data_IF_798982094158
#
_entry.id   IF_798982094158
#
_cell.length_a   1.000
_cell.length_b   1.000
_cell.length_c   1.000
_cell.angle_alpha   90.00
_cell.angle_beta   90.00
_cell.angle_gamma   90.00
#
_symmetry.space_group_name_H-M   'P 1'
#
loop_
_entity.id
_entity.type
_entity.pdbx_description
1 polymer ?
#
# COMPACT_ATOMS: atom_id res chain seq x y z
N UNK A 1 5.30 -3.44 -26.92
CA UNK A 1 3.60 -3.77 -27.42
C UNK A 1 3.64 -4.38 -26.16
N UNK A 2 1.78 -4.30 -26.31
CA UNK A 2 1.41 -5.04 -25.62
C UNK A 2 0.90 -6.34 -26.42
N UNK A 3 0.76 -7.32 -26.00
CA UNK A 3 0.12 -8.27 -26.81
C UNK A 3 -1.18 -9.13 -26.13
N UNK A 4 -2.36 -8.82 -26.95
CA UNK A 4 -3.24 -8.88 -26.88
C UNK A 4 -4.19 -10.10 -27.15
N UNK A 5 -4.65 -11.32 -26.68
CA UNK A 5 -4.98 -12.22 -26.78
C UNK A 5 -6.93 -12.35 -26.72
N UNK A 6 -7.42 -13.10 -27.68
CA UNK A 6 -9.08 -12.98 -27.42
C UNK A 6 -9.64 -14.61 -27.02
N UNK A 7 -10.47 -14.64 -26.69
CA UNK A 7 -11.37 -16.02 -26.32
C UNK A 7 -12.19 -16.43 -25.82
N UNK A 8 -12.90 -17.64 -25.68
CA UNK A 8 -14.25 -17.40 -25.24
C UNK A 8 -14.10 -17.52 -23.57
N UNK A 9 -14.96 -17.40 -23.21
CA UNK A 9 -15.16 -17.30 -21.80
C UNK A 9 -14.79 -18.47 -21.02
N UNK A 10 -15.15 -19.17 -21.62
CA UNK A 10 -14.62 -20.98 -21.04
C UNK A 10 -13.60 -21.21 -20.99
N UNK A 11 -12.83 -20.65 -22.47
CA UNK A 11 -11.31 -21.07 -22.28
C UNK A 11 -10.51 -19.67 -20.90
N UNK A 12 -11.10 -18.69 -21.32
CA UNK A 12 -10.25 -17.54 -20.16
C UNK A 12 -10.96 -18.11 -19.04
N UNK A 13 -11.90 -19.13 -18.23
CA UNK A 13 -12.20 -19.51 -16.83
C UNK A 13 -11.19 -21.07 -16.69
N UNK A 14 -11.04 -21.87 -17.97
CA UNK A 14 -9.78 -22.41 -17.70
C UNK A 14 -8.46 -22.41 -17.04
N UNK A 15 -8.18 -21.17 -18.05
CA UNK A 15 -6.62 -20.58 -17.37
C UNK A 15 -7.02 -19.62 -16.18
N UNK A 16 -7.77 -19.34 -15.59
CA UNK A 16 -7.69 -18.31 -13.89
C UNK A 16 -8.05 -19.02 -12.93
N UNK A 17 -9.09 -20.16 -13.71
CA UNK A 17 -9.48 -21.56 -12.44
C UNK A 17 -10.65 -20.83 -12.00
N UNK A 18 -11.69 -19.75 -12.42
CA UNK A 18 -12.41 -19.10 -12.20
C UNK A 18 -13.42 -18.24 -13.26
N UNK A 19 -14.57 -18.85 -13.26
CA UNK A 19 -15.51 -17.62 -14.19
C UNK A 19 -15.04 -16.12 -14.07
N UNK A 20 -14.35 -15.66 -14.90
CA UNK A 20 -14.40 -14.03 -15.19
C UNK A 20 -15.64 -13.71 -15.57
N UNK A 21 -16.08 -12.89 -14.67
CA UNK A 21 -17.29 -11.51 -14.94
C UNK A 21 -16.94 -10.39 -15.59
N UNK A 22 -16.42 -10.00 -15.69
CA UNK A 22 -15.35 -8.73 -16.33
C UNK A 22 -14.68 -8.56 -17.56
N UNK A 23 -15.09 -9.98 -18.43
CA UNK A 23 -14.12 -9.91 -19.73
C UNK A 23 -12.98 -9.47 -19.91
N UNK A 24 -11.99 -9.33 -19.07
CA UNK A 24 -10.42 -8.47 -19.19
C UNK A 24 -9.64 -8.88 -17.92
N UNK A 25 -8.69 -10.11 -18.74
CA UNK A 25 -6.87 -10.45 -17.62
C UNK A 25 -6.28 -9.57 -18.11
N UNK A 26 -5.60 -8.86 -17.59
CA UNK A 26 -3.93 -8.52 -17.44
C UNK A 26 -2.95 -9.14 -16.90
N UNK A 27 -1.92 -9.69 -17.24
CA UNK A 27 -0.88 -10.35 -16.52
C UNK A 27 0.57 -8.99 -17.23
N UNK A 28 0.70 -8.65 -15.98
CA UNK A 28 1.68 -7.53 -15.77
C UNK A 28 3.04 -8.25 -15.23
N UNK A 29 4.30 -7.28 -15.76
CA UNK A 29 5.83 -7.66 -14.78
C UNK A 29 5.52 -6.53 -13.76
N UNK A 30 5.94 -7.10 -12.44
CA UNK A 30 5.91 -6.44 -11.09
C UNK A 30 6.82 -5.37 -11.19
N UNK A 31 7.01 -4.06 -11.11
CA UNK A 31 7.92 -3.09 -11.08
C UNK A 31 8.76 -3.54 -9.93
N UNK A 32 9.97 -2.80 -10.60
CA UNK A 32 11.51 -2.32 -9.15
C UNK A 32 10.34 -1.43 -8.37
N UNK A 33 10.62 -2.18 -6.94
CA UNK A 33 9.92 -1.24 -5.99
C UNK A 33 11.62 0.14 -5.61
N UNK A 34 11.50 1.01 -5.58
CA UNK A 34 11.70 2.14 -4.93
C UNK A 34 12.70 1.41 -3.64
N UNK A 35 14.23 1.96 -3.21
CA UNK A 35 14.25 2.22 -1.70
C UNK A 35 13.66 2.61 -0.45
N UNK A 36 13.44 2.52 0.37
CA UNK A 36 13.04 3.27 1.52
C UNK A 36 12.98 4.85 1.60
N UNK A 37 14.82 4.31 1.09
CA UNK A 37 15.23 6.21 1.50
C UNK A 37 14.64 6.63 -0.05
N UNK A 38 14.65 6.74 -0.69
CA UNK A 38 14.37 7.22 -2.20
C UNK A 38 12.66 7.94 -2.46
N UNK A 39 11.67 6.74 -1.63
CA UNK A 39 10.23 7.41 -1.46
C UNK A 39 9.98 8.47 0.08
N UNK A 40 10.83 8.10 0.89
CA UNK A 40 10.94 9.06 1.88
C UNK A 40 11.99 10.42 1.69
N UNK A 41 12.40 10.37 0.95
CA UNK A 41 13.09 11.83 0.52
C UNK A 41 12.37 12.84 0.73
N UNK A 42 11.35 13.24 0.02
CA UNK A 42 10.17 13.97 -0.07
C UNK A 42 8.87 14.09 0.52
N UNK A 43 8.93 12.59 1.23
CA UNK A 43 7.46 12.61 1.74
C UNK A 43 7.33 13.08 3.03
N UNK A 44 6.49 13.65 3.58
CA UNK A 44 5.91 14.90 4.64
C UNK A 44 5.27 13.99 5.52
N UNK A 45 4.28 12.55 5.07
CA UNK A 45 3.44 11.85 5.40
C UNK A 45 3.50 10.50 4.93
N UNK A 46 3.61 9.17 5.70
CA UNK A 46 4.29 8.12 5.23
C UNK A 46 3.63 7.14 6.40
N UNK A 47 2.80 6.20 5.43
CA UNK A 47 2.04 5.20 6.02
C UNK A 47 2.87 4.28 6.24
N UNK A 48 2.96 3.78 7.64
CA UNK A 48 4.20 1.97 7.83
C UNK A 48 2.41 0.98 8.58
N UNK A 49 2.50 0.35 7.55
CA UNK A 49 1.62 -1.10 7.34
C UNK A 49 2.64 -2.42 8.31
N UNK A 50 2.27 -2.68 9.11
CA UNK A 50 2.62 -3.73 10.50
C UNK A 50 1.50 -4.69 10.38
N UNK A 51 2.16 -5.91 9.77
CA UNK A 51 1.09 -7.33 10.10
C UNK A 51 0.15 -7.13 9.96
N UNK A 52 -0.66 -6.67 8.57
CA UNK A 52 -1.81 -6.44 8.24
C UNK A 52 -1.59 -7.72 6.64
N UNK A 53 -2.82 -8.95 7.47
CA UNK A 53 -2.70 -9.92 6.28
C UNK A 53 -3.92 -10.19 5.75
N UNK A 54 -4.95 -9.28 6.07
CA UNK A 54 -6.09 -9.17 5.28
C UNK A 54 -5.58 -7.95 3.74
N UNK A 55 -5.75 -8.84 2.64
CA UNK A 55 -5.43 -8.46 1.50
C UNK A 55 -6.56 -7.39 1.18
N UNK A 56 -8.27 -7.47 2.09
CA UNK A 56 -8.89 -6.25 1.54
C UNK A 56 -8.73 -5.21 2.37
N UNK A 57 -7.76 -5.38 3.76
CA UNK A 57 -7.12 -4.11 4.79
C UNK A 57 -6.24 -3.48 3.55
N UNK A 58 -5.09 -4.33 3.10
CA UNK A 58 -4.34 -3.35 2.60
C UNK A 58 -4.40 -2.37 1.46
N UNK A 59 -5.79 -3.29 0.45
CA UNK A 59 -6.18 -2.12 -0.20
C UNK A 59 -7.03 -1.24 -0.14
N UNK A 60 -7.62 -1.37 1.01
CA UNK A 60 -8.23 -0.08 1.44
C UNK A 60 -7.37 1.01 2.35
N UNK A 61 -6.25 0.33 3.35
CA UNK A 61 -5.47 1.45 3.15
C UNK A 61 -4.98 2.33 2.44
N UNK A 62 -4.80 1.69 1.06
CA UNK A 62 -3.95 2.31 0.30
C UNK A 62 -4.77 2.85 -0.50
N UNK A 63 -6.04 2.82 -0.75
CA UNK A 63 -7.29 3.90 -0.90
C UNK A 63 -7.36 5.09 -0.28
N UNK A 64 -7.61 4.91 1.55
CA UNK A 64 -7.43 5.97 2.27
C UNK A 64 -6.25 7.03 2.33
N UNK A 65 -5.14 6.12 1.70
CA UNK A 65 -3.82 6.93 2.08
C UNK A 65 -3.71 8.14 0.71
N UNK A 66 -4.28 7.33 -0.47
CA UNK A 66 -4.37 8.23 -1.31
C UNK A 66 -5.21 9.24 -1.33
N UNK A 67 -6.61 9.51 -0.63
CA UNK A 67 -7.88 9.94 -0.27
C UNK A 67 -7.25 10.51 0.49
N UNK A 68 -6.30 10.84 1.49
CA UNK A 68 -5.80 12.06 2.62
C UNK A 68 -4.27 12.53 2.40
N UNK A 69 -3.75 12.21 1.20
CA UNK A 69 -2.53 12.52 0.38
C UNK A 69 -1.38 12.44 1.39
N UNK A 70 -1.34 10.88 1.72
CA UNK A 70 0.22 10.69 1.81
C UNK A 70 0.60 9.74 0.90
N UNK A 71 1.95 11.00 1.27
CA UNK A 71 2.97 10.66 0.54
C UNK A 71 4.22 9.63 -0.34
N UNK A 72 3.95 8.34 0.86
CA UNK A 72 4.25 7.22 0.29
C UNK A 72 3.76 6.59 1.84
N UNK A 73 3.80 4.94 1.15
CA UNK A 73 3.38 3.38 2.01
C UNK A 73 4.36 3.04 1.99
N UNK A 74 5.20 2.36 3.38
CA UNK A 74 6.06 1.68 3.89
C UNK A 74 5.13 0.13 4.39
N UNK A 75 5.50 -0.71 3.58
CA UNK A 75 4.89 -1.92 3.61
C UNK A 75 5.76 -3.38 4.72
N UNK A 76 5.61 -3.52 6.03
CA UNK A 76 6.75 -4.53 6.36
C UNK A 76 6.17 -6.41 5.61
N UNK A 77 7.50 -7.04 5.65
CA UNK A 77 7.19 -8.26 4.78
C UNK A 77 6.21 -9.20 5.97
N UNK A 78 5.97 -8.67 6.94
CA UNK A 78 4.59 -9.73 7.82
C UNK A 78 3.20 -9.33 7.05
N UNK A 79 3.17 -8.53 6.57
CA UNK A 79 1.93 -7.84 5.78
C UNK A 79 1.26 -8.84 4.08
N UNK A 80 0.26 -9.00 3.91
CA UNK A 80 -0.07 -9.58 2.47
C UNK A 80 0.58 -8.52 1.36
N UNK A 81 0.47 -9.17 0.65
CA UNK A 81 1.13 -8.43 -0.65
C UNK A 81 0.50 -7.50 -1.30
N UNK A 82 0.42 -6.52 -1.04
CA UNK A 82 0.20 -5.23 -2.19
C UNK A 82 -0.45 -5.27 -3.37
N UNK A 83 0.15 -6.13 -4.19
CA UNK A 83 -0.38 -6.47 -5.71
C UNK A 83 -0.79 -7.37 -5.27
N UNK A 84 -1.18 -8.51 -4.63
CA UNK A 84 -2.28 -9.33 -4.80
C UNK A 84 -3.76 -9.05 -5.59
N UNK A 85 -4.00 -10.18 -6.00
CA UNK A 85 -5.70 -9.35 -6.76
C UNK A 85 -6.49 -9.02 -6.03
N UNK A 86 -6.66 -9.37 -4.89
CA UNK A 86 -7.60 -8.34 -3.78
C UNK A 86 -7.45 -7.40 -3.57
N UNK A 87 -6.55 -7.14 -3.04
CA UNK A 87 -5.51 -5.78 -2.54
C UNK A 87 -5.92 -4.92 -3.81
N UNK A 88 -5.32 -5.36 -4.59
CA UNK A 88 -5.16 -4.34 -6.17
C UNK A 88 -7.19 -4.06 -6.59
N UNK A 89 -7.73 -4.72 -6.19
CA UNK A 89 -9.34 -4.59 -6.71
C UNK A 89 -9.93 -3.49 -5.80
N UNK A 90 -9.57 -3.82 -4.15
CA UNK A 90 -10.04 -3.49 -3.27
C UNK A 90 -9.27 -1.91 -3.00
N UNK A 91 -8.02 -1.75 -3.51
CA UNK A 91 -7.71 -0.20 -3.83
C UNK A 91 -7.80 0.57 -4.97
N UNK A 92 -8.67 -0.03 -6.09
CA UNK A 92 -9.28 1.08 -6.91
C UNK A 92 -8.34 0.96 -7.54
N UNK A 93 -7.29 0.86 -7.74
CA UNK A 93 -5.91 1.08 -8.70
C UNK A 93 -5.04 1.82 -7.77
N UNK A 94 -5.24 2.49 -6.30
CA UNK A 94 -4.55 3.54 -5.60
C UNK A 94 -3.47 2.98 -5.60
N UNK A 95 -2.90 1.51 -5.60
CA UNK A 95 -1.62 0.63 -5.06
C UNK A 95 -0.52 1.14 -6.22
N UNK A 96 -0.73 1.70 -7.36
CA UNK A 96 0.29 1.51 -8.54
C UNK A 96 0.18 3.28 -8.71
N UNK A 97 -0.48 4.02 -7.65
CA UNK A 97 -0.17 5.63 -7.87
C UNK A 97 0.16 6.28 -6.15
N UNK A 98 -0.01 5.53 -5.19
CA UNK A 98 1.58 6.03 -4.10
C UNK A 98 2.49 5.22 -4.37
N UNK A 99 3.33 6.10 -4.27
CA UNK A 99 4.86 5.49 -4.16
C UNK A 99 4.88 4.38 -3.07
N UNK A 100 5.45 3.20 -3.19
CA UNK A 100 5.71 2.25 -1.70
C UNK A 100 6.66 1.42 -2.04
N UNK A 101 7.10 0.60 -0.81
CA UNK A 101 7.94 -0.48 -0.98
C UNK A 101 7.69 -1.02 0.23
N UNK A 102 9.01 -1.94 0.36
CA UNK A 102 9.03 -3.22 1.81
C UNK A 102 9.94 -2.19 2.36
N UNK A 103 9.57 -2.76 3.82
CA UNK A 103 10.91 -2.28 4.82
C UNK A 103 10.57 -3.34 5.67
N UNK A 104 12.04 -3.84 6.04
CA UNK A 104 12.37 -4.20 7.38
C UNK A 104 12.25 -3.74 8.67
N UNK A 105 12.48 -4.47 9.71
CA UNK A 105 12.66 -4.34 11.07
C UNK A 105 12.88 -2.51 11.63
N UNK A 106 13.03 -2.02 10.46
CA UNK A 106 13.96 -0.62 10.61
C UNK A 106 12.96 1.06 10.68
N UNK A 107 11.94 0.69 11.71
CA UNK A 107 11.27 1.72 11.66
C UNK A 107 11.93 2.67 12.57
N UNK A 108 12.71 2.90 13.53
CA UNK A 108 13.72 3.37 14.24
C UNK A 108 14.34 4.34 13.20
N UNK A 109 14.75 4.02 11.78
CA UNK A 109 15.53 4.92 10.99
C UNK A 109 14.60 6.11 10.39
N UNK A 110 12.88 6.14 10.52
CA UNK A 110 12.43 6.76 10.21
C UNK A 110 12.77 8.24 10.66
N UNK A 111 12.52 8.11 12.68
CA UNK A 111 12.97 9.03 13.07
C UNK A 111 14.69 9.56 12.66
N UNK A 112 15.57 9.02 12.67
CA UNK A 112 16.87 9.42 12.04
C UNK A 112 16.58 10.57 10.67
N UNK A 113 15.53 10.03 9.91
CA UNK A 113 15.41 10.84 8.85
C UNK A 113 14.16 12.00 9.49
N UNK A 114 14.14 12.40 10.03
CA UNK A 114 13.44 13.71 11.43
C UNK A 114 11.81 13.25 11.32
N UNK A 115 11.27 11.99 11.09
CA UNK A 115 9.81 11.63 11.06
C UNK A 115 9.50 11.62 12.36
N UNK A 116 8.34 12.17 12.88
CA UNK A 116 8.04 11.45 14.20
C UNK A 116 7.33 10.29 13.74
N UNK A 117 7.02 9.42 14.56
CA UNK A 117 6.24 8.03 14.46
C UNK A 117 5.02 8.36 15.55
N UNK A 118 3.92 7.88 14.77
CA UNK A 118 2.46 8.14 15.81
C UNK A 118 2.10 6.43 15.37
N UNK A 119 1.64 5.56 16.42
CA UNK A 119 1.19 4.44 16.29
C UNK A 119 -0.29 4.50 16.44
N UNK A 120 -1.18 3.87 15.77
CA UNK A 120 -2.38 4.00 15.71
C UNK A 120 -2.77 2.54 16.56
N UNK A 121 -2.73 2.68 17.76
CA UNK A 121 -2.93 1.83 18.69
C UNK A 121 -4.34 2.10 19.90
N UNK A 122 -4.82 0.98 20.79
CA UNK A 122 -5.73 1.44 20.86
C UNK A 122 -4.92 1.20 22.90
N UNK A 123 -4.85 2.12 23.48
CA UNK A 123 -4.13 2.47 24.86
C UNK A 123 -4.31 3.41 25.76
N UNK A 124 -4.66 3.34 27.24
CA UNK A 124 -4.85 3.88 28.18
C UNK A 124 -4.35 5.25 27.69
N UNK A 125 -2.96 5.67 27.11
CA UNK A 125 -2.26 6.67 26.57
C UNK A 125 -2.63 7.36 25.71
N UNK A 126 -3.63 6.80 24.71
CA UNK A 126 -3.65 7.51 23.28
C UNK A 126 -4.24 8.86 23.28
N UNK A 127 -3.74 9.20 22.52
CA UNK A 127 -3.76 10.92 22.14
C UNK A 127 -4.62 11.11 20.87
N UNK A 128 -5.72 11.89 21.24
CA UNK A 128 -6.28 11.80 20.01
C UNK A 128 -5.77 12.56 18.36
N UNK A 129 -6.45 11.97 17.49
CA UNK A 129 -5.50 11.97 16.39
C UNK A 129 -5.71 13.64 15.90
N UNK A 130 -6.08 14.32 16.34
CA UNK A 130 -6.29 15.69 16.36
C UNK A 130 -5.57 16.79 17.58
N UNK A 131 -4.56 15.96 17.93
CA UNK A 131 -3.75 16.52 19.06
C UNK A 131 -3.52 17.56 18.47
N UNK A 132 -2.78 18.66 18.66
CA UNK A 132 -1.96 19.78 18.07
C UNK A 132 -0.06 18.99 18.25
N UNK A 133 0.35 18.25 18.94
CA UNK A 133 1.30 17.83 19.01
C UNK A 133 1.81 16.91 17.67
N UNK A 134 0.61 16.50 17.12
CA UNK A 134 1.17 15.60 16.12
C UNK A 134 0.87 16.72 14.87
N UNK A 135 -0.11 17.33 14.86
CA UNK A 135 -0.51 18.79 13.64
C UNK A 135 0.89 19.57 13.40
N UNK A 136 1.75 19.76 14.51
CA UNK A 136 2.87 20.32 14.37
C UNK A 136 3.59 20.49 12.86
N UNK A 137 4.00 21.38 12.58
CA UNK A 137 5.20 21.32 11.25
C UNK A 137 6.01 20.54 11.67
N UNK A 138 5.99 19.31 10.64
CA UNK A 138 6.86 18.71 10.52
C UNK A 138 6.63 17.31 9.46
N UNK A 139 7.51 16.20 9.17
CA UNK A 139 7.44 14.83 8.83
C UNK A 139 6.45 14.02 9.53
N UNK A 140 5.46 13.15 9.52
CA UNK A 140 4.95 12.11 10.46
C UNK A 140 4.93 11.13 9.04
#
# INVERSE_FOLDING_TARGET
MLQSYTGDRDVLAGLTGYKLTRGILCAMRRPRLPSVQQICFQARRVAVLDNITDAANIGGIFRSAAALGVDAVLVMRSCCDPLCRKAVRVSMGTVFQIPWTYIENNVKELGEWGFKTAAMALCEHAVSIDDQALMAEGRL
#
